data_IF_472349163478
#
_entry.id   IF_472349163478
#
_cell.length_a   1.000
_cell.length_b   1.000
_cell.length_c   1.000
_cell.angle_alpha   90.00
_cell.angle_beta   90.00
_cell.angle_gamma   90.00
#
_symmetry.space_group_name_H-M   'P 1'
#
loop_
_entity.id
_entity.type
_entity.pdbx_description
1 polymer ?
#
# COMPACT_ATOMS: atom_id res chain seq x y z
N UNK A 1 28.30 -5.12 -18.92
CA UNK A 1 27.68 -6.05 -19.58
C UNK A 1 26.16 -6.46 -17.90
N UNK A 2 25.36 -6.33 -18.05
CA UNK A 2 24.36 -6.07 -17.38
C UNK A 2 24.49 -7.33 -16.39
N UNK A 3 24.70 -7.35 -15.22
CA UNK A 3 25.04 -8.31 -14.24
C UNK A 3 23.95 -9.69 -14.24
N UNK A 4 23.88 -10.71 -13.71
CA UNK A 4 23.01 -11.50 -13.60
C UNK A 4 21.42 -10.93 -12.68
N UNK A 5 21.85 -10.44 -11.72
CA UNK A 5 21.01 -9.60 -10.70
C UNK A 5 20.31 -8.60 -11.79
N UNK A 6 20.82 -7.76 -12.39
CA UNK A 6 20.21 -6.53 -12.95
C UNK A 6 19.19 -7.08 -13.96
N UNK A 7 19.60 -8.03 -14.76
CA UNK A 7 18.36 -9.12 -15.38
C UNK A 7 17.57 -9.72 -14.44
N UNK A 8 17.67 -9.97 -13.23
CA UNK A 8 16.62 -10.54 -12.20
C UNK A 8 15.75 -9.44 -12.12
N UNK A 9 16.38 -8.49 -11.47
CA UNK A 9 15.42 -7.41 -10.86
C UNK A 9 14.91 -5.95 -12.21
N UNK A 10 14.97 -6.00 -13.30
CA UNK A 10 14.44 -6.11 -14.91
C UNK A 10 13.07 -6.81 -14.46
N UNK A 11 13.35 -8.27 -14.77
CA UNK A 11 12.37 -8.71 -14.77
C UNK A 11 11.08 -8.98 -13.83
N UNK A 12 11.73 -8.46 -12.35
CA UNK A 12 10.45 -8.84 -11.32
C UNK A 12 10.09 -7.22 -11.09
N UNK A 13 10.83 -5.97 -12.06
CA UNK A 13 9.72 -5.12 -12.02
C UNK A 13 9.10 -5.02 -13.27
N UNK A 14 9.20 -5.46 -14.45
CA UNK A 14 8.28 -6.42 -15.73
C UNK A 14 7.11 -6.40 -15.16
N UNK A 15 7.03 -7.83 -14.16
CA UNK A 15 6.12 -8.69 -13.10
C UNK A 15 5.46 -7.62 -12.13
N UNK A 16 6.18 -6.80 -11.74
CA UNK A 16 5.21 -6.35 -10.80
C UNK A 16 4.18 -4.95 -11.96
N UNK A 17 4.62 -4.35 -12.55
CA UNK A 17 4.05 -3.59 -13.64
C UNK A 17 3.10 -4.65 -14.08
N UNK A 18 2.98 -5.62 -14.96
CA UNK A 18 1.89 -6.51 -15.50
C UNK A 18 0.82 -6.54 -14.48
N UNK A 19 1.09 -7.12 -13.20
CA UNK A 19 0.62 -7.61 -12.00
C UNK A 19 -0.27 -6.06 -11.69
N UNK A 20 0.04 -4.98 -11.51
CA UNK A 20 -0.62 -3.78 -11.39
C UNK A 20 -1.71 -4.04 -12.76
N UNK A 21 -1.34 -3.76 -13.80
CA UNK A 21 -2.15 -3.51 -15.07
C UNK A 21 -3.09 -4.89 -14.77
N UNK A 22 -3.05 -5.99 -14.70
CA UNK A 22 -4.20 -7.02 -14.44
C UNK A 22 -4.76 -6.43 -13.05
N UNK A 23 -4.76 -6.57 -11.85
CA UNK A 23 -5.32 -5.63 -10.66
C UNK A 23 -6.42 -4.74 -11.78
N UNK A 24 -5.49 -4.01 -11.72
CA UNK A 24 -6.52 -2.49 -12.22
C UNK A 24 -7.83 -2.93 -13.73
N UNK A 25 -7.01 -3.74 -14.29
CA UNK A 25 -8.31 -3.94 -15.72
C UNK A 25 -9.60 -4.90 -14.54
N UNK A 26 -9.25 -6.03 -13.52
CA UNK A 26 -9.77 -6.81 -13.15
C UNK A 26 -11.00 -5.53 -12.40
N UNK A 27 -10.52 -4.72 -11.70
CA UNK A 27 -11.16 -3.93 -10.47
C UNK A 27 -12.27 -3.20 -11.38
N UNK A 28 -11.31 -2.58 -12.40
CA UNK A 28 -12.51 -1.61 -13.91
C UNK A 28 -13.41 -2.80 -14.81
N UNK A 29 -13.22 -3.84 -15.00
CA UNK A 29 -14.02 -4.86 -15.08
C UNK A 29 -15.41 -5.41 -14.20
N UNK A 30 -14.96 -5.16 -12.21
CA UNK A 30 -15.68 -5.50 -11.53
C UNK A 30 -16.66 -4.40 -11.39
N UNK A 31 -16.15 -3.37 -11.40
CA UNK A 31 -17.04 -1.88 -11.33
C UNK A 31 -17.96 -1.56 -12.72
N UNK A 32 -17.47 -2.32 -13.95
CA UNK A 32 -18.64 -2.28 -14.65
C UNK A 32 -19.69 -2.93 -15.09
N UNK A 33 -19.15 -4.40 -13.96
CA UNK A 33 -20.36 -5.21 -14.53
C UNK A 33 -20.85 -5.44 -12.74
N UNK A 34 -22.19 -5.22 -12.28
CA UNK A 34 -22.26 -5.43 -10.58
C UNK A 34 -22.32 -7.10 -10.91
N UNK A 35 -21.25 -6.92 -9.99
CA UNK A 35 -20.43 -8.39 -8.92
C UNK A 35 -21.11 -8.29 -7.60
N UNK A 36 -20.88 -9.34 -7.32
CA UNK A 36 -21.84 -9.73 -5.98
C UNK A 36 -20.54 -9.25 -4.95
N UNK A 37 -21.07 -8.38 -3.78
CA UNK A 37 -19.99 -7.97 -2.66
C UNK A 37 -18.91 -9.22 -2.59
N UNK A 38 -19.10 -10.30 -2.00
CA UNK A 38 -18.14 -11.22 -2.10
C UNK A 38 -17.23 -11.69 -3.25
N UNK A 39 -17.46 -11.30 -4.58
CA UNK A 39 -16.36 -11.31 -5.52
C UNK A 39 -15.49 -10.07 -5.16
N UNK A 40 -16.46 -8.58 -4.79
CA UNK A 40 -14.74 -7.84 -4.38
C UNK A 40 -14.21 -7.75 -3.62
N UNK A 41 -14.48 -9.06 -2.56
CA UNK A 41 -13.29 -8.86 -1.10
C UNK A 41 -12.79 -10.01 -2.04
N UNK A 42 -12.75 -11.35 -2.60
CA UNK A 42 -11.68 -11.77 -3.11
C UNK A 42 -10.80 -11.47 -3.83
N UNK A 43 -11.36 -10.65 -5.19
CA UNK A 43 -10.62 -10.05 -5.40
C UNK A 43 -9.43 -8.82 -4.92
N UNK A 44 -9.91 -8.19 -4.10
CA UNK A 44 -9.23 -7.48 -3.25
C UNK A 44 -8.05 -7.94 -2.56
N UNK A 45 -8.61 -9.30 -1.67
CA UNK A 45 -7.82 -9.68 -0.97
C UNK A 45 -6.68 -10.69 -1.98
N UNK A 46 -7.22 -11.15 -3.02
CA UNK A 46 -6.54 -11.82 -4.05
C UNK A 46 -4.58 -10.97 -4.37
N UNK A 47 -5.81 -9.46 -4.72
CA UNK A 47 -4.70 -8.69 -5.29
C UNK A 47 -3.70 -8.16 -3.90
N UNK A 48 -4.26 -7.93 -2.85
CA UNK A 48 -3.04 -7.91 -1.67
C UNK A 48 -2.31 -9.30 -1.21
N UNK A 49 -2.50 -10.17 -1.45
CA UNK A 49 -1.62 -11.09 -1.16
C UNK A 49 -0.75 -11.29 -2.73
N UNK A 50 -1.35 -10.82 -3.62
CA UNK A 50 -0.26 -11.28 -4.81
C UNK A 50 0.54 -10.06 -4.97
N UNK A 51 0.70 -9.34 -4.19
CA UNK A 51 1.25 -8.00 -4.40
C UNK A 51 2.57 -8.10 -3.32
N UNK A 52 2.13 -8.67 -2.07
CA UNK A 52 2.78 -9.26 -0.90
C UNK A 52 4.07 -10.18 -1.41
N UNK A 53 3.00 -11.09 -1.89
CA UNK A 53 4.06 -12.26 -3.05
C UNK A 53 5.68 -11.32 -3.46
N UNK A 54 4.87 -10.67 -4.61
CA UNK A 54 5.85 -10.03 -5.53
C UNK A 54 7.27 -9.37 -4.54
N UNK A 55 6.55 -8.75 -3.64
CA UNK A 55 7.31 -7.55 -2.62
C UNK A 55 7.95 -8.67 -2.15
N UNK A 56 8.39 -9.82 -1.62
CA UNK A 56 8.77 -10.73 -0.82
C UNK A 56 9.63 -11.15 -1.84
N UNK A 57 9.46 -11.43 -3.66
CA UNK A 57 10.11 -12.04 -4.39
C UNK A 57 11.23 -10.75 -5.07
N UNK A 58 10.78 -9.63 -4.43
CA UNK A 58 11.71 -8.54 -5.19
C UNK A 58 12.98 -8.13 -3.62
N UNK A 59 12.45 -8.23 -2.56
CA UNK A 59 13.36 -8.39 -1.60
C UNK A 59 14.41 -9.39 -1.19
N UNK A 60 13.90 -10.34 -2.03
CA UNK A 60 15.12 -11.80 -1.89
C UNK A 60 16.55 -11.20 -3.29
N UNK A 61 15.82 -10.69 -4.06
CA UNK A 61 16.83 -9.87 -4.84
C UNK A 61 17.89 -8.94 -4.79
N UNK A 62 17.53 -7.82 -4.18
CA UNK A 62 17.99 -7.36 -3.44
C UNK A 62 19.16 -7.66 -2.70
N UNK A 63 20.78 -6.77 -2.68
CA UNK A 63 21.69 -7.10 -1.92
C UNK A 63 21.48 -6.29 -0.51
N UNK A 64 22.53 -6.96 0.35
CA UNK A 64 21.99 -6.42 2.00
C UNK A 64 21.93 -4.97 2.50
N UNK A 65 22.64 -4.30 1.61
CA UNK A 65 22.56 -3.31 2.10
C UNK A 65 21.15 -2.20 0.92
N UNK A 66 20.35 -2.46 0.35
CA UNK A 66 19.57 -2.31 -0.38
C UNK A 66 18.60 -3.28 0.59
N UNK A 67 18.19 -4.38 1.13
CA UNK A 67 17.32 -5.00 1.65
C UNK A 67 17.36 -3.75 3.07
N UNK A 68 18.60 -3.82 3.83
CA UNK A 68 17.84 -2.95 5.00
C UNK A 68 17.59 -1.42 4.44
N UNK A 69 17.78 -1.07 3.68
CA UNK A 69 16.98 0.12 3.23
C UNK A 69 15.69 0.24 3.01
N UNK A 70 15.30 -0.89 2.18
CA UNK A 70 13.53 -1.24 1.90
C UNK A 70 13.15 -1.58 3.42
N UNK A 71 13.69 -2.51 4.09
CA UNK A 71 13.15 -2.23 5.37
C UNK A 71 13.04 -1.37 6.43
N UNK A 72 13.77 0.01 5.99
CA UNK A 72 13.91 1.06 7.26
C UNK A 72 12.80 1.99 6.32
N UNK A 73 12.65 1.94 5.29
CA UNK A 73 11.84 2.46 4.73
C UNK A 73 10.46 1.84 4.76
N UNK A 74 9.99 1.13 4.84
CA UNK A 74 8.93 0.19 4.84
C UNK A 74 8.73 0.50 6.06
N UNK A 75 9.20 0.39 7.37
CA UNK A 75 9.21 0.34 8.88
C UNK A 75 8.47 2.00 8.95
N UNK A 76 9.13 3.36 8.60
CA UNK A 76 8.93 4.13 8.46
C UNK A 76 7.53 5.03 7.68
N UNK A 77 7.03 4.04 6.50
CA UNK A 77 5.70 4.02 6.02
C UNK A 77 4.47 3.09 6.59
N UNK A 78 5.11 1.87 7.37
CA UNK A 78 4.04 1.28 8.44
C UNK A 78 3.96 2.38 9.49
N UNK A 79 4.62 3.19 9.95
CA UNK A 79 4.65 3.96 11.41
C UNK A 79 3.71 4.97 10.77
N UNK A 80 4.13 5.55 9.51
CA UNK A 80 3.34 7.07 9.17
C UNK A 80 1.56 6.18 8.71
N UNK A 81 1.44 5.15 8.15
CA UNK A 81 0.31 4.31 7.86
C UNK A 81 -1.02 4.22 8.95
N UNK A 82 -0.30 3.25 9.88
CA UNK A 82 -1.03 2.97 11.18
C UNK A 82 -1.37 4.18 12.08
N UNK A 83 -0.11 5.44 11.92
CA UNK A 83 -0.61 6.78 12.82
C UNK A 83 -2.12 7.40 12.47
N UNK A 84 -2.04 7.47 10.73
CA UNK A 84 -2.81 8.26 10.32
C UNK A 84 -4.03 7.87 10.34
N UNK A 85 -4.32 5.80 10.07
CA UNK A 85 -5.53 5.05 10.13
C UNK A 85 -5.92 5.54 11.38
N UNK A 86 -4.71 5.43 12.45
CA UNK A 86 -5.55 5.65 14.12
C UNK A 86 -5.86 6.61 13.97
N UNK A 87 -5.42 8.24 13.93
CA UNK A 87 -5.83 9.37 13.81
C UNK A 87 -7.33 9.68 13.28
N UNK A 88 -7.56 8.87 11.93
CA UNK A 88 -8.97 8.69 11.63
C UNK A 88 -10.03 8.06 11.92
N UNK A 89 -9.59 6.94 12.40
CA UNK A 89 -10.44 5.97 13.25
C UNK A 89 -10.98 6.85 14.76
N UNK A 90 -9.96 7.59 15.13
CA UNK A 90 -10.06 8.37 16.63
C UNK A 90 -11.12 9.51 16.24
N UNK A 91 -10.56 10.33 14.99
CA UNK A 91 -11.68 11.43 14.33
C UNK A 91 -13.09 11.47 14.40
N UNK A 92 -13.09 9.66 13.57
CA UNK A 92 -14.26 9.10 13.49
C UNK A 92 -15.05 8.71 14.58
N UNK A 93 -14.53 8.10 15.64
CA UNK A 93 -15.29 8.23 17.45
C UNK A 93 -15.63 9.14 17.57
N UNK A 94 -14.82 10.23 17.92
CA UNK A 94 -15.17 11.72 18.52
C UNK A 94 -16.00 12.16 17.50
N UNK A 95 -16.26 11.86 16.52
CA UNK A 95 -17.50 12.86 15.31
C UNK A 95 -18.59 12.41 15.78
N UNK A 96 -19.08 11.23 15.88
CA UNK A 96 -19.93 10.53 16.34
C UNK A 96 -20.49 10.83 17.77
N UNK A 97 -19.27 10.86 18.87
CA UNK A 97 -19.66 10.86 20.16
C UNK A 97 -20.44 12.54 20.27
N UNK A 98 -19.87 13.07 19.38
CA UNK A 98 -20.20 14.76 19.60
C UNK A 98 -21.54 14.99 18.84
N UNK A 99 -22.26 13.94 17.96
CA UNK A 99 -23.37 14.35 16.93
C UNK A 99 -24.19 13.89 17.92
N UNK A 100 -25.50 15.22 18.38
CA UNK A 100 -26.44 14.83 19.15
C UNK A 100 -27.43 14.08 18.35
N UNK A 101 -28.26 12.88 19.00
CA UNK A 101 -28.82 11.54 18.44
C UNK A 101 -28.78 10.75 16.91
N UNK A 102 -27.20 10.77 17.25
CA UNK A 102 -26.50 9.59 16.53
C UNK A 102 -26.49 8.18 17.25
N UNK A 103 -27.10 7.38 16.89
CA UNK A 103 -27.20 5.89 17.70
C UNK A 103 -25.29 5.60 18.03
N UNK A 104 -25.34 4.65 18.87
CA UNK A 104 -24.06 3.89 18.94
C UNK A 104 -23.54 2.89 17.96
N UNK A 105 -24.61 2.23 17.67
CA UNK A 105 -24.95 0.85 16.58
C UNK A 105 -24.46 1.61 14.63
N UNK A 106 -24.40 2.71 14.73
CA UNK A 106 -24.20 2.92 13.07
C UNK A 106 -22.38 3.56 13.18
N UNK A 107 -21.87 2.71 12.61
CA UNK A 107 -20.46 3.08 12.22
C UNK A 107 -20.17 4.51 11.66
N UNK A 108 -19.29 4.92 11.80
CA UNK A 108 -19.28 6.86 11.39
C UNK A 108 -18.73 6.87 10.05
N UNK A 109 -19.85 7.53 9.21
CA UNK A 109 -19.68 8.10 7.75
C UNK A 109 -18.19 8.05 7.57
N UNK A 110 -16.89 7.63 7.89
CA UNK A 110 -15.84 8.01 6.70
C UNK A 110 -15.56 8.05 5.26
N UNK A 111 -15.79 9.15 4.71
CA UNK A 111 -15.17 9.12 3.12
C UNK A 111 -14.34 8.28 3.18
N UNK A 112 -13.96 8.34 1.66
CA UNK A 112 -13.13 7.41 1.46
C UNK A 112 -11.89 8.43 1.44
N UNK A 113 -11.64 9.16 0.57
CA UNK A 113 -10.64 10.41 0.97
C UNK A 113 -9.56 10.65 1.60
N UNK A 114 -9.83 10.21 3.01
CA UNK A 114 -8.50 10.31 3.56
C UNK A 114 -7.91 9.30 3.94
N UNK A 115 -8.85 8.05 3.48
CA UNK A 115 -7.72 6.66 3.05
C UNK A 115 -6.60 7.18 2.09
N UNK A 116 -7.44 7.88 1.35
CA UNK A 116 -6.47 7.84 -0.07
C UNK A 116 -5.33 8.28 0.57
N UNK A 117 -5.51 9.67 0.97
CA UNK A 117 -4.20 10.79 0.90
C UNK A 117 -3.47 10.20 2.02
N UNK A 118 -3.90 9.05 3.23
CA UNK A 118 -2.90 8.49 4.17
C UNK A 118 -2.45 7.35 3.41
N UNK A 119 -2.48 6.60 2.80
CA UNK A 119 -2.00 5.51 1.35
C UNK A 119 -1.06 6.51 0.62
N UNK A 120 -1.31 7.66 0.07
CA UNK A 120 -0.59 8.62 -0.82
C UNK A 120 0.37 9.13 0.05
N UNK A 121 0.46 9.41 0.83
CA UNK A 121 1.10 9.80 1.77
C UNK A 121 2.44 9.36 2.62
N UNK A 122 2.08 7.72 3.02
CA UNK A 122 2.73 6.39 3.04
C UNK A 122 3.59 5.96 2.13
N UNK A 123 3.19 6.31 0.68
CA UNK A 123 3.96 5.93 -0.81
C UNK A 123 5.08 6.96 -0.72
N UNK A 124 4.78 8.46 -0.61
CA UNK A 124 5.37 9.67 -0.76
C UNK A 124 6.82 9.42 0.75
N UNK A 125 5.98 8.83 2.00
CA UNK A 125 7.46 9.09 3.20
C UNK A 125 8.21 8.02 2.29
N UNK A 126 7.62 6.36 2.07
CA UNK A 126 8.62 5.58 1.38
C UNK A 126 9.41 5.97 0.26
N UNK A 127 9.55 6.54 -0.44
CA UNK A 127 10.12 6.97 -1.40
C UNK A 127 11.19 8.52 -0.86
N UNK A 128 10.56 9.46 0.08
CA UNK A 128 11.78 10.32 0.76
C UNK A 128 12.89 9.45 1.80
N UNK A 129 12.14 8.69 2.61
CA UNK A 129 12.99 7.42 3.44
C UNK A 129 13.98 6.98 1.99
N UNK A 130 13.58 6.26 1.32
CA UNK A 130 14.53 5.51 0.67
C UNK A 130 15.81 6.54 0.11
N UNK A 131 14.99 7.78 -0.65
CA UNK A 131 15.87 8.57 -1.19
C UNK A 131 16.92 9.03 -0.29
N UNK A 132 16.64 9.56 1.21
CA UNK A 132 17.62 10.31 2.55
C UNK A 132 18.16 9.35 2.48
N UNK A 133 18.08 8.21 2.52
CA UNK A 133 19.23 6.56 2.81
C UNK A 133 20.45 6.48 1.60
N UNK A 134 19.69 6.81 0.83
CA UNK A 134 20.21 6.92 -0.50
C UNK A 134 21.63 7.95 -0.32
N UNK A 135 21.06 9.26 -0.24
CA UNK A 135 22.29 10.52 -0.34
C UNK A 135 22.89 10.38 1.35
N UNK A 136 22.72 9.53 2.20
CA UNK A 136 23.18 9.12 2.93
C UNK A 136 24.12 8.40 3.40
N UNK A 137 24.32 7.24 2.45
CA UNK A 137 25.13 5.89 1.84
C UNK A 137 25.95 6.01 0.84
N UNK A 138 25.72 7.66 0.45
CA UNK A 138 26.96 8.13 -0.71
C UNK A 138 26.26 7.65 -2.24
N UNK A 139 25.30 7.24 -2.41
CA UNK A 139 24.59 6.67 -3.84
C UNK A 139 23.65 7.89 -4.38
#
# INVERSE_FOLDING_TARGET
MPTRRDRQFSQMRRLELLFIIVCIALFLLAARYPTNFGAHWTLMTASLIGGQFIWFRQYRVLDERARLRFLKAWMVTGMFLSNAVALLLLWSFLSTMNTAGAPLTTPPPLPFWPVYLALVGSMLIMWATNRYLRWKDGE
#
